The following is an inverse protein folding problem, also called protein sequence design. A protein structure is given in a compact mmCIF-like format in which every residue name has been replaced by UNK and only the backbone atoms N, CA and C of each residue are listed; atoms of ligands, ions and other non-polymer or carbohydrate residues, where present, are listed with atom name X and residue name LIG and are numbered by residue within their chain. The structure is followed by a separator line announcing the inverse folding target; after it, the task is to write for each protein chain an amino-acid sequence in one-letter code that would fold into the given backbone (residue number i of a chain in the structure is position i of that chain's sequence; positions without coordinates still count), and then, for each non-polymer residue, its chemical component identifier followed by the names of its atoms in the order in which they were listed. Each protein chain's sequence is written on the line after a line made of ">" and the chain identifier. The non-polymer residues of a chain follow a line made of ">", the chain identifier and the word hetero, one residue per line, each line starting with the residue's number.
data_IF_904619661481
#
_entry.id   IF_904619661481
#
_cell.length_a   1.000
_cell.length_b   1.000
_cell.length_c   1.000
_cell.angle_alpha   90.00
_cell.angle_beta   90.00
_cell.angle_gamma   90.00
#
_symmetry.space_group_name_H-M   'P 1'
#
loop_
_entity.id
_entity.type
_entity.pdbx_description
1 polymer ?
#
# COMPACT_ATOMS: atom_id res chain seq x y z
N UNK A 1 -46.74 -34.19 17.98
CA UNK A 1 -44.79 -33.85 17.65
C UNK A 1 -45.14 -32.52 16.76
N UNK A 2 -44.94 -31.44 17.36
CA UNK A 2 -44.81 -30.10 16.60
C UNK A 2 -43.65 -30.20 15.63
N UNK A 3 -43.77 -29.56 14.76
CA UNK A 3 -42.55 -29.12 13.68
C UNK A 3 -41.55 -27.97 14.17
N UNK A 4 -40.55 -28.00 14.86
CA UNK A 4 -39.09 -27.06 15.23
C UNK A 4 -38.92 -26.28 13.39
N UNK A 5 -39.87 -25.49 12.97
CA UNK A 5 -39.53 -24.52 11.82
C UNK A 5 -38.78 -23.17 12.44
N UNK A 6 -37.59 -23.51 13.26
CA UNK A 6 -36.93 -22.07 14.19
C UNK A 6 -35.37 -22.12 14.09
N UNK A 7 -34.60 -22.70 13.51
CA UNK A 7 -33.53 -22.66 12.24
C UNK A 7 -33.39 -21.82 11.45
N UNK A 8 -33.52 -21.14 10.99
CA UNK A 8 -33.38 -20.12 9.75
C UNK A 8 -32.90 -18.69 10.58
N UNK A 9 -31.73 -18.82 11.26
CA UNK A 9 -30.76 -17.95 11.56
C UNK A 9 -30.84 -17.37 9.99
N UNK A 10 -30.88 -16.68 9.57
CA UNK A 10 -30.30 -15.86 8.30
C UNK A 10 -29.31 -14.86 9.01
N UNK A 11 -27.70 -15.63 8.93
CA UNK A 11 -26.83 -14.55 9.02
C UNK A 11 -27.03 -13.57 7.88
N UNK A 12 -27.98 -12.53 8.04
CA UNK A 12 -28.00 -11.39 7.36
C UNK A 12 -26.48 -10.54 7.53
N UNK A 13 -25.77 -10.81 6.70
CA UNK A 13 -24.13 -9.99 6.71
C UNK A 13 -24.69 -8.42 6.59
N UNK A 14 -24.50 -7.85 7.53
CA UNK A 14 -24.40 -6.40 7.73
C UNK A 14 -23.86 -6.05 6.58
N UNK A 15 -24.22 -5.52 5.71
CA UNK A 15 -23.41 -5.12 4.62
C UNK A 15 -22.90 -3.72 5.43
N UNK A 16 -21.26 -3.61 5.21
CA UNK A 16 -20.56 -3.08 5.55
C UNK A 16 -20.71 -1.77 5.33
N UNK A 17 -21.09 -0.29 5.80
CA UNK A 17 -21.05 0.71 5.84
C UNK A 17 -19.65 1.12 5.42
N UNK A 18 -19.56 1.96 4.11
CA UNK A 18 -18.34 2.76 3.84
C UNK A 18 -18.35 3.85 4.63
N UNK A 19 -17.63 4.12 5.41
CA UNK A 19 -16.62 5.02 6.10
C UNK A 19 -16.55 6.51 5.33
N UNK A 20 -16.85 7.85 5.36
CA UNK A 20 -15.47 9.15 5.05
C UNK A 20 -14.16 8.62 5.18
N UNK A 21 -13.49 7.83 6.59
CA UNK A 21 -12.45 7.44 6.49
C UNK A 21 -11.83 6.43 5.42
N UNK A 22 -12.85 5.43 4.95
CA UNK A 22 -12.35 4.17 4.12
C UNK A 22 -12.48 5.06 2.34
N UNK A 23 -12.92 6.44 2.55
CA UNK A 23 -12.99 6.78 1.42
C UNK A 23 -11.57 7.77 1.16
N UNK A 24 -11.34 8.40 2.28
CA UNK A 24 -9.90 8.97 2.65
C UNK A 24 -8.65 8.20 2.49
N UNK A 25 -8.59 7.04 3.11
CA UNK A 25 -7.58 5.94 2.86
C UNK A 25 -7.74 5.40 1.38
N UNK A 26 -8.37 5.56 0.47
CA UNK A 26 -8.60 5.50 -0.56
C UNK A 26 -7.96 6.26 -1.27
N UNK A 27 -8.31 7.39 -1.17
CA UNK A 27 -7.11 8.77 -2.05
C UNK A 27 -6.11 8.65 -1.61
N UNK A 28 -5.63 8.72 -0.17
CA UNK A 28 -4.35 8.39 0.79
C UNK A 28 -3.26 7.24 -0.50
N UNK A 29 -4.42 6.15 -0.66
CA UNK A 29 -3.58 5.04 -1.24
C UNK A 29 -2.85 5.56 -2.97
N UNK A 30 -3.08 5.98 -3.60
CA UNK A 30 -2.71 7.26 -4.57
C UNK A 30 -1.60 8.10 -4.15
N UNK A 31 -2.13 8.96 -3.23
CA UNK A 31 -1.37 10.48 -3.23
C UNK A 31 -0.23 10.35 -2.27
N UNK A 32 0.28 9.21 -1.75
CA UNK A 32 0.98 8.62 -0.68
C UNK A 32 2.12 8.30 -1.52
N UNK A 33 2.37 7.71 -2.47
CA UNK A 33 3.47 7.00 -3.07
C UNK A 33 3.42 7.98 -4.27
N UNK A 34 2.97 9.41 -4.72
CA UNK A 34 3.75 10.35 -5.37
C UNK A 34 4.33 10.74 -4.00
N UNK A 35 3.68 11.36 -3.28
CA UNK A 35 4.90 12.15 -2.34
C UNK A 35 6.72 11.91 -2.18
N UNK A 36 6.92 10.80 -2.89
CA UNK A 36 8.11 9.77 -2.92
C UNK A 36 8.92 10.27 -4.36
N UNK A 37 8.03 10.62 -5.25
CA UNK A 37 8.55 11.64 -6.95
C UNK A 37 9.92 12.03 -6.63
N UNK A 38 9.32 12.99 -5.88
CA UNK A 38 10.34 14.79 -5.54
C UNK A 38 11.76 14.02 -5.22
N UNK A 39 11.96 12.90 -4.58
CA UNK A 39 13.20 12.26 -4.03
C UNK A 39 13.73 11.46 -5.03
N UNK A 40 12.81 10.99 -5.83
CA UNK A 40 13.27 9.81 -6.62
C UNK A 40 14.11 10.98 -8.00
N UNK A 41 13.45 11.93 -8.18
CA UNK A 41 14.03 13.05 -9.07
C UNK A 41 15.10 13.74 -8.86
N UNK A 42 15.59 13.92 -7.61
CA UNK A 42 16.41 14.51 -6.49
C UNK A 42 17.88 13.61 -6.85
N UNK A 43 17.32 12.15 -6.80
CA UNK A 43 18.51 11.48 -6.70
C UNK A 43 19.10 11.25 -8.15
N UNK A 44 18.22 11.30 -9.45
CA UNK A 44 18.97 11.09 -10.57
C UNK A 44 19.32 12.75 -11.32
N UNK A 45 19.38 13.53 -10.33
CA UNK A 45 20.08 14.61 -10.68
C UNK A 45 21.59 14.86 -9.75
N UNK A 46 21.90 13.51 -9.19
CA UNK A 46 22.87 13.89 -8.59
C UNK A 46 22.72 14.44 -6.84
N UNK A 47 22.06 14.51 -6.05
CA UNK A 47 21.14 15.37 -4.99
C UNK A 47 21.01 14.06 -3.95
N UNK A 48 22.21 13.18 -3.80
CA UNK A 48 21.73 11.89 -3.14
C UNK A 48 22.40 12.04 -1.63
N UNK A 49 23.05 13.63 -1.51
CA UNK A 49 24.11 13.33 0.42
C UNK A 49 22.49 12.76 1.20
N UNK A 50 22.86 12.09 2.01
CA UNK A 50 21.70 11.50 3.40
C UNK A 50 21.09 10.23 2.88
N UNK A 51 20.92 10.60 1.46
CA UNK A 51 19.95 9.34 1.16
C UNK A 51 20.60 7.88 1.39
N UNK A 52 19.69 6.98 2.33
CA UNK A 52 20.13 6.06 2.44
C UNK A 52 19.84 4.41 1.90
N UNK A 53 21.01 3.84 0.83
CA UNK A 53 20.36 3.05 0.20
C UNK A 53 19.96 1.57 0.71
N UNK A 54 20.41 1.42 2.32
CA UNK A 54 20.01 0.41 3.16
C UNK A 54 18.32 1.07 3.42
N UNK A 55 18.03 1.94 4.18
CA UNK A 55 16.78 2.76 3.88
C UNK A 55 16.02 2.11 3.03
N UNK A 56 16.39 2.64 2.13
CA UNK A 56 15.07 2.48 0.76
C UNK A 56 15.14 0.86 -0.06
N UNK A 57 15.85 -0.12 0.42
CA UNK A 57 16.43 -1.15 -0.05
C UNK A 57 15.08 -2.00 1.34
N UNK A 58 15.33 -1.47 2.50
CA UNK A 58 14.37 -1.89 3.99
C UNK A 58 13.04 -1.48 3.34
N UNK A 59 12.64 -0.77 2.84
CA UNK A 59 11.08 0.08 2.37
C UNK A 59 10.61 -1.11 1.18
N UNK A 60 11.41 -1.07 0.24
CA UNK A 60 10.85 -3.00 -0.72
C UNK A 60 10.45 -3.77 0.13
N UNK A 61 11.47 -4.56 1.07
CA UNK A 61 11.00 -5.05 1.66
C UNK A 61 9.57 -4.96 2.25
N UNK A 62 9.56 -4.49 3.34
CA UNK A 62 7.92 -3.57 3.46
C UNK A 62 6.86 -3.57 2.70
N UNK A 63 6.47 -2.84 1.55
CA UNK A 63 6.09 -3.10 0.50
C UNK A 63 5.88 -4.11 -0.02
N UNK A 64 6.73 -4.93 -0.07
CA UNK A 64 6.41 -6.32 -0.36
C UNK A 64 5.49 -7.28 0.37
N UNK A 65 6.39 -6.96 1.70
CA UNK A 65 5.20 -7.53 2.66
C UNK A 65 3.50 -7.37 2.44
N UNK A 66 3.64 -6.30 3.08
CA UNK A 66 2.03 -5.31 2.77
C UNK A 66 1.78 -5.55 1.62
N UNK A 67 2.09 -5.42 0.54
CA UNK A 67 1.32 -5.80 -1.30
C UNK A 67 0.88 -7.28 -0.53
N UNK A 68 1.95 -8.17 -0.36
CA UNK A 68 1.36 -9.74 -0.30
C UNK A 68 0.30 -9.74 0.71
N UNK A 69 0.43 -9.40 2.04
CA UNK A 69 -0.20 -9.37 3.04
C UNK A 69 -2.20 -8.91 2.58
N UNK A 70 -2.07 -7.49 1.65
CA UNK A 70 -3.07 -7.02 1.15
C UNK A 70 -3.55 -7.91 0.33
N UNK A 71 -2.86 -8.64 -0.90
CA UNK A 71 -3.62 -9.41 -1.62
C UNK A 71 -4.61 -10.65 -1.24
N UNK A 72 -3.50 -11.21 0.02
CA UNK A 72 -4.13 -12.54 0.58
C UNK A 72 -5.71 -11.74 1.46
N UNK A 73 -5.46 -10.79 2.14
CA UNK A 73 -6.49 -9.82 2.95
C UNK A 73 -7.69 -9.05 1.95
N UNK A 74 -7.76 -9.07 0.78
CA UNK A 74 -8.12 -8.26 -0.27
C UNK A 74 -8.31 -7.06 0.48
N UNK A 75 -7.46 -6.57 0.80
CA UNK A 75 -7.48 -4.90 1.33
C UNK A 75 -7.20 -3.89 0.13
N UNK A 76 -7.61 -3.72 -0.59
CA UNK A 76 -7.89 -2.87 -1.71
C UNK A 76 -6.44 -1.57 -1.58
N UNK A 77 -7.00 -0.56 -0.69
CA UNK A 77 -6.33 0.82 -0.51
C UNK A 77 -4.45 0.24 -0.27
N UNK A 78 -4.19 -0.61 0.49
CA UNK A 78 -2.90 -1.38 0.98
C UNK A 78 -2.52 -1.68 -0.15
N UNK A 79 -3.06 -2.87 -1.61
CA UNK A 79 -2.32 -3.64 -2.54
C UNK A 79 -2.04 -2.40 -3.13
N UNK A 80 -3.34 -1.05 -3.63
CA UNK A 80 -2.71 0.34 -4.72
C UNK A 80 -1.52 0.73 -4.03
N UNK A 81 -1.58 1.14 -2.47
CA UNK A 81 -0.56 1.88 -1.76
C UNK A 81 0.91 1.27 -2.23
N UNK A 82 1.26 0.55 -2.00
CA UNK A 82 2.03 -0.52 -1.91
C UNK A 82 2.33 -0.80 -3.39
N UNK A 83 1.83 -1.51 -4.02
CA UNK A 83 2.14 -1.61 -5.33
C UNK A 83 2.94 -0.27 -6.29
N UNK A 84 2.23 0.48 -5.88
CA UNK A 84 2.75 2.25 -6.73
C UNK A 84 4.09 2.35 -5.80
N UNK A 85 4.32 2.43 -4.28
CA UNK A 85 5.19 2.55 -3.62
C UNK A 85 6.62 1.95 -4.29
N UNK A 86 6.21 0.58 -4.79
CA UNK A 86 7.73 0.04 -5.27
C UNK A 86 8.04 0.39 -6.31
N UNK A 87 7.09 1.09 -7.06
CA UNK A 87 7.64 1.22 -8.31
C UNK A 87 8.93 2.79 -7.98
N UNK A 88 8.46 3.34 -6.98
CA UNK A 88 8.78 4.82 -6.72
C UNK A 88 10.42 4.40 -6.22
N UNK A 89 10.23 3.30 -4.95
CA UNK A 89 11.68 3.13 -4.03
C UNK A 89 12.28 2.29 -5.05
N UNK A 90 12.14 1.86 -6.30
CA UNK A 90 13.25 1.07 -6.92
C UNK A 90 13.68 2.25 -7.70
N UNK A 91 12.80 3.36 -8.04
CA UNK A 91 13.32 4.61 -8.98
C UNK A 91 14.33 4.92 -8.00
N UNK A 92 14.40 5.04 -6.94
CA UNK A 92 15.51 6.15 -5.84
C UNK A 92 16.34 4.91 -5.79
N UNK A 93 16.60 3.67 -6.11
CA UNK A 93 17.21 2.85 -5.71
C UNK A 93 18.42 3.00 -6.98
N UNK A 94 17.60 2.73 -7.75
CA UNK A 94 18.20 2.69 -9.26
C UNK A 94 18.86 4.38 -9.23
N UNK A 95 18.60 5.44 -9.02
CA UNK A 95 18.83 6.45 -9.32
C UNK A 95 20.18 6.70 -8.04
N UNK A 96 20.03 6.38 -7.33
CA UNK A 96 21.18 6.13 -6.52
C UNK A 96 22.63 5.20 -6.64
N UNK A 97 22.15 4.28 -7.61
CA UNK A 97 23.52 3.50 -8.29
C UNK A 97 24.00 3.57 -9.48
N UNK A 98 23.19 4.76 -9.95
CA UNK A 98 23.61 5.16 -11.17
C UNK A 98 24.38 6.64 -10.62
N UNK A 99 24.75 7.54 -9.89
CA UNK A 99 24.80 8.49 -9.38
C UNK A 99 25.94 8.63 -7.82
N UNK A 100 25.91 7.34 -7.05
CA UNK A 100 26.41 7.22 -6.07
C UNK A 100 28.11 6.72 -6.80
#
# INVERSE_FOLDING_TARGET
>A
MPKQSHLLHLHLSKKKRITSLDRVALVGSFVSPVTGLPQAIDVFHGNAAGVSLVSWSGFVVFSLLFLLYGLVHKVKPMIVSNFLWLGVELSVITGLLLHN
#
